data_IF_630980161141
#
_entry.id   IF_630980161141
#
_cell.length_a   1.000
_cell.length_b   1.000
_cell.length_c   1.000
_cell.angle_alpha   90.00
_cell.angle_beta   90.00
_cell.angle_gamma   90.00
#
_symmetry.space_group_name_H-M   'P 1'
#
loop_
_entity.id
_entity.type
_entity.pdbx_description
1 polymer ?
#
# COMPACT_ATOMS: atom_id res chain seq x y z
N UNK A 1 63.42 -41.41 16.41
CA UNK A 1 61.88 -41.58 16.23
C UNK A 1 60.95 -40.12 16.27
N UNK A 2 60.21 -39.76 15.57
CA UNK A 2 59.38 -40.09 14.08
C UNK A 2 59.94 -39.26 12.84
N UNK A 3 59.99 -39.90 12.13
CA UNK A 3 59.54 -39.67 10.60
C UNK A 3 58.62 -39.54 10.38
N UNK A 4 58.41 -38.33 9.53
CA UNK A 4 57.34 -38.21 8.09
C UNK A 4 57.94 -36.85 7.75
N UNK A 5 59.11 -37.28 6.37
CA UNK A 5 58.42 -36.20 5.30
C UNK A 5 57.46 -36.12 4.98
N UNK A 6 56.93 -34.66 4.13
CA UNK A 6 56.70 -35.05 2.86
C UNK A 6 56.28 -33.23 2.50
N UNK A 7 57.16 -32.67 1.57
CA UNK A 7 56.68 -32.07 0.24
C UNK A 7 56.12 -30.73 0.30
N UNK A 8 56.09 -29.57 -0.22
CA UNK A 8 57.02 -29.31 -1.23
C UNK A 8 56.91 -27.58 -1.55
N UNK A 9 57.96 -27.17 -1.54
CA UNK A 9 58.63 -25.53 -2.57
C UNK A 9 57.73 -25.18 -3.40
N UNK A 10 57.32 -24.03 -3.60
CA UNK A 10 57.38 -23.04 -4.46
C UNK A 10 56.95 -21.37 -4.00
N UNK A 11 56.70 -20.36 -4.05
CA UNK A 11 57.92 -19.53 -4.47
C UNK A 11 56.83 -19.09 -6.00
N UNK A 12 56.64 -17.93 -6.43
CA UNK A 12 57.16 -16.56 -6.51
C UNK A 12 55.80 -15.53 -6.30
N UNK A 13 56.07 -14.60 -5.69
CA UNK A 13 55.81 -13.06 -5.77
C UNK A 13 55.19 -12.17 -7.16
N UNK A 14 53.90 -11.66 -7.00
CA UNK A 14 54.26 -10.57 -7.26
C UNK A 14 53.33 -9.64 -7.52
N UNK A 15 53.16 -8.08 -6.61
CA UNK A 15 52.24 -7.00 -6.67
C UNK A 15 50.87 -6.72 -7.95
N UNK A 16 49.06 -6.50 -7.81
CA UNK A 16 48.88 -5.59 -7.73
C UNK A 16 47.74 -5.49 -7.24
N UNK A 17 46.97 -3.86 -6.88
CA UNK A 17 45.77 -4.13 -6.12
C UNK A 17 46.13 -2.65 -7.15
N UNK A 18 44.35 -1.94 -7.23
CA UNK A 18 43.00 -2.58 -7.64
C UNK A 18 42.09 -2.03 -8.39
N UNK A 19 41.61 -3.01 -9.38
CA UNK A 19 40.49 -2.46 -10.31
C UNK A 19 39.42 -2.45 -9.71
N UNK A 20 39.12 -0.97 -9.40
CA UNK A 20 37.98 -0.64 -8.74
C UNK A 20 37.30 0.29 -9.99
N UNK A 21 36.35 -0.91 -10.51
CA UNK A 21 35.69 -0.78 -11.64
C UNK A 21 34.47 -1.50 -12.18
N UNK A 22 33.83 -2.48 -11.15
CA UNK A 22 32.70 -2.89 -11.37
C UNK A 22 31.71 -3.30 -10.19
N UNK A 23 31.26 -1.13 -9.90
CA UNK A 23 30.06 -0.79 -9.04
C UNK A 23 29.21 -0.50 -9.68
N UNK A 24 28.79 -0.23 -11.55
CA UNK A 24 27.97 0.28 -11.99
C UNK A 24 26.57 -0.80 -11.98
N UNK A 25 26.06 -1.43 -10.97
CA UNK A 25 24.54 -1.74 -11.34
C UNK A 25 23.68 -1.90 -9.99
N UNK A 26 23.83 -0.73 -9.13
CA UNK A 26 22.96 -0.71 -7.72
C UNK A 26 22.33 0.79 -7.62
N UNK A 27 22.36 1.63 -8.74
CA UNK A 27 21.98 2.98 -8.54
C UNK A 27 20.93 3.26 -9.30
N UNK A 28 20.03 2.30 -10.12
CA UNK A 28 18.54 2.50 -9.89
C UNK A 28 18.37 2.62 -8.86
N UNK A 29 18.44 3.89 -8.60
CA UNK A 29 17.75 4.61 -7.18
C UNK A 29 15.94 4.94 -7.60
N UNK A 30 15.10 3.55 -7.59
CA UNK A 30 13.51 3.92 -7.76
C UNK A 30 13.38 5.31 -7.48
N UNK A 31 13.33 6.48 -8.58
CA UNK A 31 12.30 7.15 -8.19
C UNK A 31 11.26 7.20 -7.39
N UNK A 32 11.03 6.61 -6.33
CA UNK A 32 9.68 6.95 -5.81
C UNK A 32 8.90 7.99 -6.15
N UNK A 33 8.17 7.58 -6.48
CA UNK A 33 6.89 9.39 -7.45
C UNK A 33 6.32 9.81 -5.84
N UNK A 34 7.57 10.41 -5.16
CA UNK A 34 6.41 11.04 -3.99
C UNK A 34 5.67 11.94 -4.12
N UNK A 35 4.43 11.74 -4.18
CA UNK A 35 3.61 13.14 -4.47
C UNK A 35 3.85 13.62 -3.23
N UNK A 36 3.51 15.39 -3.29
CA UNK A 36 3.94 16.08 -1.90
C UNK A 36 2.30 15.79 -1.40
N UNK A 37 2.43 15.97 -0.16
CA UNK A 37 1.18 16.12 0.66
C UNK A 37 0.14 16.38 0.07
N UNK A 38 0.20 17.89 -0.18
CA UNK A 38 -1.01 18.58 -0.56
C UNK A 38 -1.35 18.10 -2.07
N UNK A 39 -0.41 17.39 -3.10
CA UNK A 39 -0.94 16.83 -3.91
C UNK A 39 -1.84 15.84 -3.65
N UNK A 40 -1.04 15.09 -2.89
CA UNK A 40 -2.00 14.05 -2.76
C UNK A 40 -3.33 13.95 -1.92
N UNK A 41 -3.81 14.76 -1.14
CA UNK A 41 -5.32 15.63 -0.85
C UNK A 41 -5.25 16.04 -1.81
N UNK A 42 -5.07 16.65 -2.96
CA UNK A 42 -5.98 17.44 -4.11
C UNK A 42 -5.95 15.98 -4.56
N UNK A 43 -5.53 15.05 -5.09
CA UNK A 43 -5.97 14.02 -5.89
C UNK A 43 -6.71 13.03 -5.09
N UNK A 44 -7.11 12.69 -3.61
CA UNK A 44 -8.14 12.53 -3.17
C UNK A 44 -9.05 13.19 -3.07
N UNK A 45 -9.58 14.01 -3.11
CA UNK A 45 -10.36 15.01 -3.06
C UNK A 45 -11.02 14.81 -4.55
N UNK A 46 -10.07 14.71 -5.43
CA UNK A 46 -11.07 14.54 -6.76
C UNK A 46 -11.53 13.05 -6.94
N UNK A 47 -10.98 12.10 -6.20
CA UNK A 47 -11.59 10.83 -6.38
C UNK A 47 -12.89 10.80 -5.54
N UNK A 48 -12.88 11.47 -4.34
CA UNK A 48 -13.94 11.42 -3.35
C UNK A 48 -15.13 11.89 -4.51
N UNK A 49 -14.90 12.98 -4.83
CA UNK A 49 -16.24 13.61 -5.90
C UNK A 49 -16.27 13.09 -6.93
N UNK A 50 -15.71 11.75 -7.28
CA UNK A 50 -15.87 10.56 -8.95
C UNK A 50 -16.82 9.67 -7.71
N UNK A 51 -17.12 9.90 -6.87
CA UNK A 51 -17.84 8.93 -6.17
C UNK A 51 -18.94 9.46 -5.40
N UNK A 52 -19.29 10.85 -5.71
CA UNK A 52 -20.43 11.65 -5.20
C UNK A 52 -19.93 12.38 -3.52
N UNK A 53 -18.78 12.20 -2.90
CA UNK A 53 -18.79 12.37 -1.43
C UNK A 53 -18.01 13.72 -1.67
N UNK A 54 -18.22 14.61 -1.29
CA UNK A 54 -17.60 15.95 -0.90
C UNK A 54 -16.31 16.07 0.43
N UNK A 55 -15.12 16.47 0.28
CA UNK A 55 -14.40 15.70 1.48
C UNK A 55 -14.64 16.81 2.55
N UNK A 56 -15.53 18.36 2.60
CA UNK A 56 -15.54 18.92 3.94
C UNK A 56 -16.68 17.90 4.30
N UNK A 57 -18.11 16.84 3.73
CA UNK A 57 -18.93 16.09 4.47
C UNK A 57 -18.16 15.08 5.50
N UNK A 58 -16.98 14.70 4.94
CA UNK A 58 -16.55 13.47 6.07
C UNK A 58 -16.34 13.33 7.25
N UNK A 59 -16.20 14.75 8.34
CA UNK A 59 -15.97 14.70 9.40
C UNK A 59 -17.53 14.38 9.89
N UNK A 60 -18.91 14.76 9.00
CA UNK A 60 -20.06 14.58 9.87
C UNK A 60 -20.80 12.41 9.08
N UNK A 61 -19.49 12.33 8.26
CA UNK A 61 -20.01 10.67 7.80
C UNK A 61 -19.24 9.73 8.24
N UNK A 62 -17.63 9.80 8.76
CA UNK A 62 -17.00 9.09 9.88
C UNK A 62 -17.58 8.30 11.22
N UNK A 63 -17.89 7.27 11.15
CA UNK A 63 -18.35 7.00 12.60
C UNK A 63 -17.50 7.15 13.66
N UNK A 64 -18.31 7.44 14.46
CA UNK A 64 -17.70 8.10 15.78
C UNK A 64 -17.20 7.30 16.66
N UNK A 65 -17.45 5.97 16.74
CA UNK A 65 -16.79 4.67 17.57
C UNK A 65 -15.81 4.53 16.86
N UNK A 66 -14.63 3.72 17.52
CA UNK A 66 -13.41 3.23 16.83
C UNK A 66 -13.73 1.80 16.47
N UNK A 67 -14.44 1.04 17.19
CA UNK A 67 -15.10 -0.45 16.46
C UNK A 67 -15.76 -0.08 14.94
N UNK A 68 -17.01 0.51 14.90
CA UNK A 68 -17.40 1.07 13.58
C UNK A 68 -16.60 1.47 12.84
N UNK A 69 -15.38 2.32 12.99
CA UNK A 69 -14.42 2.77 11.73
C UNK A 69 -13.74 1.52 11.65
N UNK A 70 -13.58 0.26 12.38
CA UNK A 70 -12.74 -0.74 12.18
C UNK A 70 -13.59 -1.73 11.15
N UNK A 71 -14.61 -1.70 11.52
CA UNK A 71 -15.75 -2.61 11.10
C UNK A 71 -15.66 -2.19 9.32
N UNK A 72 -15.70 -0.75 9.20
CA UNK A 72 -15.59 -0.01 7.86
C UNK A 72 -14.17 -0.79 7.49
N UNK A 73 -13.06 -0.30 7.97
CA UNK A 73 -11.98 -0.16 7.30
C UNK A 73 -11.49 -2.14 7.15
N UNK A 74 -12.25 -2.99 7.74
CA UNK A 74 -12.13 -4.20 7.33
C UNK A 74 -12.74 -4.50 6.02
N UNK A 75 -14.05 -3.74 5.49
CA UNK A 75 -15.20 -3.61 4.45
C UNK A 75 -14.57 -3.38 3.27
N UNK A 76 -13.64 -2.49 3.71
CA UNK A 76 -12.49 -1.25 2.69
C UNK A 76 -11.54 -2.61 2.20
N UNK A 77 -10.53 -3.07 2.74
CA UNK A 77 -9.67 -3.93 2.77
C UNK A 77 -9.97 -5.19 2.26
N UNK A 78 -10.88 -5.63 2.34
CA UNK A 78 -11.62 -6.74 1.16
C UNK A 78 -11.86 -6.38 0.24
N UNK A 79 -12.76 -4.76 0.08
CA UNK A 79 -12.69 -4.41 -1.57
C UNK A 79 -11.55 -4.74 -2.13
N UNK A 80 -10.43 -4.00 -1.43
CA UNK A 80 -9.03 -3.32 -2.16
C UNK A 80 -8.06 -4.51 -2.09
N UNK A 81 -8.38 -5.46 -1.78
CA UNK A 81 -7.15 -6.82 -2.06
C UNK A 81 -7.92 -7.91 -2.92
N UNK A 82 -9.12 -7.95 -2.87
CA UNK A 82 -10.10 -8.60 -3.92
C UNK A 82 -9.98 -8.04 -5.38
N UNK A 83 -9.50 -8.38 -6.60
CA UNK A 83 -9.38 -8.10 -7.80
C UNK A 83 -11.02 -7.79 -8.58
N UNK A 84 -11.56 -8.85 -8.42
CA UNK A 84 -13.00 -8.36 -8.99
C UNK A 84 -14.05 -7.17 -8.37
N UNK A 85 -13.84 -7.45 -6.94
CA UNK A 85 -14.84 -6.42 -6.01
C UNK A 85 -13.85 -4.87 -6.30
N UNK A 86 -12.95 -4.25 -6.32
CA UNK A 86 -11.82 -3.78 -6.86
C UNK A 86 -12.26 -2.91 -7.78
N UNK A 87 -12.27 -3.58 -9.18
CA UNK A 87 -13.07 -3.20 -10.31
C UNK A 87 -14.18 -3.19 -11.07
N UNK A 88 -15.08 -3.90 -9.82
CA UNK A 88 -16.39 -2.79 -9.90
C UNK A 88 -16.67 -2.16 -9.02
N UNK A 89 -16.01 -1.98 -8.16
CA UNK A 89 -15.80 -0.44 -6.99
C UNK A 89 -15.63 0.41 -7.97
N UNK A 90 -14.39 0.22 -8.60
CA UNK A 90 -14.07 1.70 -9.82
C UNK A 90 -14.92 2.04 -10.94
N UNK A 91 -15.16 0.77 -11.79
CA UNK A 91 -16.01 0.69 -12.34
C UNK A 91 -17.36 1.47 -12.13
N UNK A 92 -18.13 1.11 -11.32
CA UNK A 92 -19.39 1.24 -10.53
C UNK A 92 -19.51 2.92 -9.74
N UNK A 93 -18.35 3.25 -9.44
CA UNK A 93 -18.06 4.22 -8.34
C UNK A 93 -18.88 4.10 -7.34
N UNK A 94 -19.12 2.98 -6.95
CA UNK A 94 -20.25 2.69 -5.76
C UNK A 94 -19.28 0.93 -5.27
N UNK A 95 -19.70 1.18 -4.00
CA UNK A 95 -20.07 -0.38 -3.20
C UNK A 95 -20.75 -1.76 -4.26
N UNK A 96 -19.92 -2.77 -3.89
CA UNK A 96 -20.39 -3.71 -4.71
C UNK A 96 -21.55 -4.75 -3.83
N UNK A 97 -22.69 -4.14 -3.07
CA UNK A 97 -22.88 -4.38 -1.69
C UNK A 97 -23.58 -5.66 -2.08
N UNK A 98 -24.12 -6.49 -3.21
CA UNK A 98 -24.58 -8.02 -3.04
C UNK A 98 -23.58 -8.69 -2.60
N UNK A 99 -22.44 -8.75 -3.55
CA UNK A 99 -21.12 -9.53 -2.95
C UNK A 99 -20.46 -8.97 -1.67
N UNK A 100 -20.56 -7.82 -1.10
CA UNK A 100 -20.16 -7.95 0.05
C UNK A 100 -21.05 -8.52 1.02
N UNK A 101 -22.08 -8.59 0.93
CA UNK A 101 -23.24 -8.92 1.77
C UNK A 101 -23.04 -10.65 2.02
N UNK A 102 -22.04 -11.51 1.06
CA UNK A 102 -21.88 -12.97 1.81
C UNK A 102 -21.27 -12.81 2.94
N UNK A 103 -20.05 -12.20 3.01
CA UNK A 103 -18.95 -11.62 3.69
C UNK A 103 -19.61 -10.94 4.89
N UNK A 104 -20.19 -10.05 5.02
CA UNK A 104 -20.26 -9.07 6.07
C UNK A 104 -21.90 -8.31 6.26
N UNK A 105 -22.12 -8.10 7.27
CA UNK A 105 -23.86 -7.44 7.37
C UNK A 105 -24.20 -6.07 6.44
N UNK A 106 -25.08 -6.46 6.34
CA UNK A 106 -25.37 -5.47 5.26
C UNK A 106 -25.70 -4.13 5.88
N UNK A 107 -26.10 -4.15 7.13
CA UNK A 107 -26.63 -3.13 7.75
C UNK A 107 -24.81 -1.80 7.77
N UNK A 108 -24.50 -2.98 8.17
CA UNK A 108 -22.73 -2.44 8.34
C UNK A 108 -22.62 -1.65 7.40
N UNK A 109 -22.45 -1.94 5.83
CA UNK A 109 -21.94 -2.21 4.90
C UNK A 109 -22.82 -0.22 4.30
N UNK A 110 -24.24 -0.70 4.42
CA UNK A 110 -25.39 0.46 4.17
C UNK A 110 -24.98 1.90 4.76
N UNK A 111 -24.74 1.81 6.29
CA UNK A 111 -24.35 2.74 7.59
C UNK A 111 -23.24 3.31 7.15
N UNK A 112 -22.33 2.61 6.86
CA UNK A 112 -20.93 3.09 6.56
C UNK A 112 -20.77 3.30 5.10
N UNK A 113 -21.38 3.58 3.98
CA UNK A 113 -21.43 3.46 3.00
C UNK A 113 -19.70 4.80 2.31
N UNK A 114 -19.89 5.86 2.58
CA UNK A 114 -19.34 6.99 2.13
C UNK A 114 -17.44 6.71 2.71
N UNK A 115 -18.11 6.50 4.25
CA UNK A 115 -16.69 6.07 5.15
C UNK A 115 -15.92 5.10 4.49
N UNK A 116 -16.51 3.75 3.88
CA UNK A 116 -15.76 2.35 3.12
C UNK A 116 -15.25 3.11 1.86
N UNK A 117 -15.98 3.92 1.18
CA UNK A 117 -15.63 4.09 -0.15
C UNK A 117 -14.58 4.79 -0.09
N UNK A 118 -14.63 6.01 0.84
CA UNK A 118 -13.32 6.95 1.51
C UNK A 118 -12.27 6.34 1.53
N UNK A 119 -11.85 4.88 2.55
CA UNK A 119 -11.34 4.12 2.70
C UNK A 119 -10.40 3.35 1.84
N UNK A 120 -11.01 2.67 1.33
CA UNK A 120 -11.11 1.98 0.52
C UNK A 120 -10.36 2.87 -0.57
N UNK A 121 -10.25 4.34 -0.79
CA UNK A 121 -10.01 4.66 -1.98
C UNK A 121 -8.78 5.22 -1.34
N UNK A 122 -8.28 5.15 -0.45
CA UNK A 122 -7.05 5.61 0.24
C UNK A 122 -5.97 4.00 0.14
N UNK A 123 -6.76 3.22 0.31
CA UNK A 123 -5.69 1.74 0.09
C UNK A 123 -5.51 1.22 -0.91
N UNK A 124 -6.51 1.55 -2.47
CA UNK A 124 -6.68 1.61 -3.55
C UNK A 124 -5.45 2.57 -4.17
N UNK A 125 -5.58 3.61 -3.96
CA UNK A 125 -4.49 4.20 -4.70
C UNK A 125 -3.33 4.68 -4.15
N UNK A 126 -2.72 3.98 -3.25
CA UNK A 126 -1.66 4.09 -2.37
C UNK A 126 -1.33 4.89 -1.72
N UNK A 127 -2.29 5.92 -0.92
CA UNK A 127 -1.71 7.33 -0.71
C UNK A 127 -0.72 7.25 0.92
N UNK A 128 0.52 7.31 0.59
CA UNK A 128 1.69 6.94 1.13
C UNK A 128 0.98 7.98 2.64
N UNK A 129 0.82 9.34 2.56
CA UNK A 129 0.34 10.16 3.96
C UNK A 129 -0.83 9.63 4.19
N UNK A 130 -1.85 9.94 3.76
CA UNK A 130 -3.53 9.32 4.51
C UNK A 130 -3.39 7.81 4.50
N UNK A 131 -2.31 7.07 4.50
CA UNK A 131 -2.92 5.51 5.30
C UNK A 131 -2.45 5.57 6.34
N UNK A 132 -1.46 6.53 6.84
CA UNK A 132 -1.51 7.23 8.70
C UNK A 132 -2.17 7.74 9.35
N UNK A 133 -3.69 8.03 8.75
CA UNK A 133 -4.97 8.39 9.45
C UNK A 133 -6.11 7.40 9.44
N UNK A 134 -5.34 6.21 8.79
CA UNK A 134 -6.75 4.78 8.47
C UNK A 134 -6.40 4.06 10.12
N UNK A 135 -7.50 3.85 10.87
CA UNK A 135 -8.18 2.96 12.14
C UNK A 135 -7.17 1.19 11.38
N UNK A 136 -5.85 1.07 11.47
CA UNK A 136 -5.62 -0.57 11.92
C UNK A 136 -5.83 -0.61 13.10
#
# INVERSE_FOLDING_TARGET
MISWLKRRKMNIKTHSSPDLASRSSAAAHLQTKSISPDKEIEHYKSRLLQFGINIYEMPKLTPQSKKSRLDAYTIASYIANNTELKSLFLTKKGLPASQLSEKFPSKSIRRYTPYIIAVALIIIEDYEYLKGYLPE
#
